data_IF_472125523344
#
_entry.id   IF_472125523344
#
_cell.length_a   1.000
_cell.length_b   1.000
_cell.length_c   1.000
_cell.angle_alpha   90.00
_cell.angle_beta   90.00
_cell.angle_gamma   90.00
#
_symmetry.space_group_name_H-M   'P 1'
#
loop_
_entity.id
_entity.type
_entity.pdbx_description
1 polymer ?
#
# COMPACT_ATOMS: atom_id res chain seq x y z
N UNK A 1 7.89 -8.79 -4.72
CA UNK A 1 7.37 -8.73 -3.11
C UNK A 1 6.88 -10.47 -2.78
N UNK A 2 6.98 -11.10 -1.75
CA UNK A 2 6.49 -12.03 -1.21
C UNK A 2 5.84 -11.62 -0.05
N UNK A 3 4.51 -12.62 0.76
CA UNK A 3 3.87 -11.75 1.65
C UNK A 3 4.34 -11.38 2.76
N UNK A 4 3.50 -10.41 3.73
CA UNK A 4 4.37 -10.02 4.47
C UNK A 4 5.19 -8.81 4.41
N UNK A 5 5.42 -8.59 3.03
CA UNK A 5 6.46 -7.41 2.80
C UNK A 5 5.70 -5.92 3.11
N UNK A 6 6.67 -5.00 3.48
CA UNK A 6 5.48 -3.60 3.82
C UNK A 6 6.20 -2.86 2.69
N UNK A 7 4.42 -2.29 2.17
CA UNK A 7 4.92 -1.91 0.89
C UNK A 7 4.35 -0.16 1.29
N UNK A 8 5.34 1.19 0.05
CA UNK A 8 4.81 2.03 0.92
C UNK A 8 4.34 2.50 -0.18
N UNK A 9 3.59 4.04 0.06
CA UNK A 9 3.10 5.20 -0.69
C UNK A 9 3.24 6.63 -0.14
N UNK A 10 3.03 7.28 -1.78
CA UNK A 10 2.59 8.82 -1.56
C UNK A 10 1.68 9.27 -1.90
N UNK A 11 0.43 8.52 -0.88
CA UNK A 11 -0.75 9.30 -1.35
C UNK A 11 -0.92 10.63 -1.33
N UNK A 12 -0.29 11.80 -0.49
CA UNK A 12 -0.28 13.15 -0.48
C UNK A 12 0.62 14.15 -0.66
N UNK A 13 0.49 15.00 0.25
CA UNK A 13 1.81 15.83 0.45
C UNK A 13 2.63 16.07 1.63
N UNK A 14 3.99 16.40 2.03
CA UNK A 14 4.41 16.30 3.24
C UNK A 14 4.52 14.84 3.93
N UNK A 15 4.13 14.66 5.57
CA UNK A 15 3.67 13.86 6.77
C UNK A 15 2.55 13.43 6.46
N UNK A 16 1.74 13.49 5.92
CA UNK A 16 0.18 13.40 5.77
C UNK A 16 -0.49 12.62 4.84
N UNK A 17 1.09 12.58 3.68
CA UNK A 17 1.22 12.35 2.53
C UNK A 17 1.30 10.68 2.07
N UNK A 18 1.95 9.73 3.76
CA UNK A 18 2.60 8.85 3.78
C UNK A 18 1.54 7.41 3.91
N UNK A 19 1.82 6.47 2.67
CA UNK A 19 0.73 5.45 3.48
C UNK A 19 1.66 4.07 3.52
N UNK A 20 0.90 3.39 4.07
CA UNK A 20 1.71 1.68 4.15
C UNK A 20 0.67 0.41 4.55
N UNK A 21 0.84 -0.20 3.55
CA UNK A 21 0.18 -1.73 3.86
C UNK A 21 1.09 -3.08 3.74
N UNK A 22 0.33 -4.10 4.42
CA UNK A 22 1.34 -5.31 3.79
C UNK A 22 0.74 -6.21 3.13
N UNK A 23 1.85 -6.43 1.63
CA UNK A 23 1.68 -6.79 0.78
C UNK A 23 1.30 -8.28 1.25
N UNK A 24 0.23 -8.83 0.54
CA UNK A 24 -0.38 -10.32 0.34
C UNK A 24 -0.12 -10.88 -1.04
N UNK A 25 -0.98 -12.00 -0.98
CA UNK A 25 -0.67 -12.50 -2.58
C UNK A 25 -1.64 -12.19 -3.78
N UNK A 26 -1.05 -12.17 -4.67
CA UNK A 26 -2.08 -11.30 -6.00
C UNK A 26 -1.91 -10.34 -6.18
N UNK A 27 -0.49 -9.86 -5.96
CA UNK A 27 -0.49 -8.43 -6.24
C UNK A 27 -1.05 -7.83 -5.35
N UNK A 28 -2.09 -7.92 -4.20
CA UNK A 28 -2.89 -7.69 -3.36
C UNK A 28 -2.23 -6.91 -2.37
N UNK A 29 -2.54 -6.01 -1.35
CA UNK A 29 -2.35 -5.62 -0.16
C UNK A 29 -3.57 -5.55 0.62
N UNK A 30 -2.86 -5.56 1.96
CA UNK A 30 -3.67 -5.30 3.38
C UNK A 30 -3.41 -3.94 3.98
N UNK A 31 -4.22 -2.93 3.83
CA UNK A 31 -3.96 -1.49 4.71
C UNK A 31 -5.21 -1.03 5.27
N UNK A 32 -4.81 0.26 5.81
CA UNK A 32 -6.14 1.01 6.63
C UNK A 32 -6.37 1.88 6.16
N UNK A 33 -7.55 1.72 5.22
CA UNK A 33 -8.00 3.15 4.57
C UNK A 33 -8.64 4.01 5.41
N UNK A 34 -8.18 5.46 4.94
CA UNK A 34 -9.20 6.30 5.45
C UNK A 34 -10.66 6.36 5.46
N UNK A 35 -11.84 5.92 4.66
CA UNK A 35 -13.12 5.78 4.63
C UNK A 35 -13.33 4.38 4.17
N UNK A 36 -12.27 3.15 4.92
CA UNK A 36 -13.04 1.89 4.45
C UNK A 36 -12.17 0.89 5.77
N UNK A 37 -11.62 2.07 6.88
CA UNK A 37 -11.10 1.01 7.90
C UNK A 37 -10.15 0.24 6.74
N UNK A 38 -9.89 -1.16 7.99
CA UNK A 38 -8.50 -2.24 7.22
C UNK A 38 -9.50 -3.42 5.93
N UNK A 39 -8.74 -3.03 5.15
CA UNK A 39 -9.39 -3.58 3.58
C UNK A 39 -8.03 -4.37 2.89
N UNK A 40 -8.72 -4.72 1.83
CA UNK A 40 -7.21 -5.53 0.92
C UNK A 40 -7.76 -4.65 -0.61
N UNK A 41 -6.23 -4.44 -1.12
CA UNK A 41 -6.40 -3.33 -2.54
C UNK A 41 -5.74 -4.00 -3.20
N UNK A 42 -5.72 -4.03 -4.17
CA UNK A 42 -4.91 -4.18 -5.74
C UNK A 42 -3.65 -3.20 -6.07
N UNK A 43 -2.54 -3.72 -6.01
CA UNK A 43 -1.44 -3.03 -6.64
C UNK A 43 -1.32 -2.50 -7.99
N UNK A 44 -1.99 -3.21 -9.04
CA UNK A 44 -2.73 -2.96 -10.56
C UNK A 44 -3.86 -2.15 -10.33
N UNK A 45 -4.26 -1.62 -9.41
CA UNK A 45 -5.55 -0.15 -9.22
C UNK A 45 -4.46 0.57 -9.74
N UNK A 46 -5.03 1.29 -10.18
CA UNK A 46 -4.43 3.24 -11.06
C UNK A 46 -3.96 4.07 -10.36
N UNK A 47 -4.79 4.19 -9.08
CA UNK A 47 -4.62 4.95 -7.80
C UNK A 47 -2.94 4.34 -7.35
N UNK A 48 -3.13 2.99 -6.82
CA UNK A 48 -1.84 2.44 -6.27
C UNK A 48 -1.00 2.27 -6.43
N UNK A 49 -0.66 1.85 -7.86
CA UNK A 49 -0.05 1.66 -8.52
C UNK A 49 1.00 3.12 -8.86
N UNK A 50 0.11 4.52 -9.14
CA UNK A 50 0.78 5.64 -9.39
C UNK A 50 1.42 5.70 -8.15
N UNK A 51 1.06 5.59 -7.36
CA UNK A 51 1.32 6.22 -5.93
C UNK A 51 2.54 5.01 -4.89
N UNK A 52 2.37 3.97 -5.30
CA UNK A 52 3.43 2.93 -5.07
C UNK A 52 4.99 3.61 -4.96
N UNK A 53 5.71 3.54 -4.21
CA UNK A 53 7.12 4.26 -3.57
C UNK A 53 8.37 3.82 -3.38
N UNK A 54 7.89 2.63 -2.70
CA UNK A 54 8.93 1.70 -2.34
C UNK A 54 8.37 0.19 -1.75
N UNK A 55 8.88 -1.35 -1.40
CA UNK A 55 8.90 -2.06 -0.60
C UNK A 55 10.03 -2.32 0.75
N UNK A 56 9.88 -2.85 1.73
CA UNK A 56 10.72 -3.14 2.59
C UNK A 56 10.11 -4.28 2.88
N UNK A 57 11.72 -6.03 3.33
CA UNK A 57 11.39 -6.79 4.35
C UNK A 57 11.67 -6.85 5.33
N UNK A 58 11.85 -7.00 6.43
CA UNK A 58 12.01 -6.78 7.73
C UNK A 58 12.60 -8.32 8.39
#
# INVERSE_FOLDING_TARGET
LLPGDLVFFKTGSGESGLHVGIYDTDNQFIHASTSQGVTRSSLDNVYWNKKFWQARRI
#
